data_IF_458017996389
#
_entry.id   IF_458017996389
#
_cell.length_a   1.000
_cell.length_b   1.000
_cell.length_c   1.000
_cell.angle_alpha   90.00
_cell.angle_beta   90.00
_cell.angle_gamma   90.00
#
_symmetry.space_group_name_H-M   'P 1'
#
loop_
_entity.id
_entity.type
_entity.pdbx_description
1 polymer ?
#
# COMPACT_ATOMS: atom_id res chain seq x y z
N UNK A 1 8.67 -2.02 -3.07
CA UNK A 1 9.14 -2.30 -1.40
C UNK A 1 9.22 -1.35 -0.55
N UNK A 2 8.31 -0.19 -1.20
CA UNK A 2 8.20 0.81 -0.43
C UNK A 2 7.17 1.39 0.49
N UNK A 3 6.63 0.59 1.00
CA UNK A 3 5.14 0.64 2.30
C UNK A 3 4.85 -0.25 2.97
N UNK A 4 5.55 -1.21 2.67
CA UNK A 4 5.28 -2.45 4.14
C UNK A 4 6.51 -1.61 5.19
N UNK A 5 7.39 -0.82 5.13
CA UNK A 5 8.10 0.13 6.56
C UNK A 5 7.84 1.18 7.23
N UNK A 6 6.33 1.94 6.17
CA UNK A 6 5.88 2.56 6.85
C UNK A 6 4.60 1.82 7.69
N UNK A 7 4.14 1.35 7.22
CA UNK A 7 2.38 0.72 7.75
C UNK A 7 3.42 -0.24 8.75
N UNK A 8 4.45 -0.66 8.94
CA UNK A 8 5.45 -1.41 10.15
C UNK A 8 5.79 -0.12 11.15
N UNK A 9 6.05 0.69 10.58
CA UNK A 9 6.69 1.63 12.14
C UNK A 9 5.05 2.28 12.44
N UNK A 10 3.95 2.33 11.47
CA UNK A 10 3.04 3.08 11.97
C UNK A 10 1.98 1.57 13.14
N UNK A 11 2.13 0.69 12.42
CA UNK A 11 1.54 -0.87 13.40
C UNK A 11 2.11 -0.33 14.47
N UNK A 12 3.34 -0.52 15.30
CA UNK A 12 4.24 0.06 15.77
C UNK A 12 4.04 0.89 17.14
N UNK A 13 4.19 2.30 16.40
CA UNK A 13 3.41 3.26 16.99
C UNK A 13 2.05 2.72 17.67
N UNK A 14 1.35 2.18 17.22
CA UNK A 14 -0.46 1.61 16.87
C UNK A 14 -0.57 0.81 18.47
N UNK A 15 0.33 -0.08 18.30
CA UNK A 15 0.65 -1.18 19.49
C UNK A 15 1.30 -0.93 20.68
N UNK A 16 1.59 0.17 21.17
CA UNK A 16 2.29 1.07 21.92
C UNK A 16 1.11 2.32 22.65
N UNK A 17 0.27 2.80 22.00
CA UNK A 17 -0.84 3.25 22.13
C UNK A 17 -1.95 2.37 22.33
N UNK A 18 -2.34 1.36 22.49
CA UNK A 18 -3.09 0.00 23.10
C UNK A 18 -2.75 -0.27 24.36
N UNK A 19 -1.51 0.00 25.25
CA UNK A 19 -1.16 0.19 26.19
C UNK A 19 -1.38 1.34 27.06
N UNK A 20 -1.58 2.83 26.15
CA UNK A 20 -2.41 3.78 26.67
C UNK A 20 -3.61 4.27 26.68
N UNK A 21 -4.41 3.75 26.20
CA UNK A 21 -5.77 4.12 26.49
C UNK A 21 -6.20 4.45 27.75
N UNK A 22 -5.73 5.87 28.71
CA UNK A 22 -6.50 6.80 29.40
C UNK A 22 -7.19 7.62 28.22
N UNK A 23 -8.58 7.19 29.15
CA UNK A 23 -9.85 8.18 28.87
C UNK A 23 -9.55 9.63 29.10
N UNK A 24 -10.56 10.71 28.11
CA UNK A 24 -10.00 12.14 28.13
C UNK A 24 -10.84 11.59 29.17
N UNK A 25 -10.93 12.91 30.15
CA UNK A 25 -11.93 13.83 30.46
C UNK A 25 -11.34 14.98 31.19
N UNK A 26 -12.11 16.42 31.15
CA UNK A 26 -12.44 17.61 30.55
C UNK A 26 -11.88 18.06 31.95
N UNK A 27 -11.19 18.90 31.74
CA UNK A 27 -10.87 20.09 32.63
C UNK A 27 -11.84 20.66 33.33
N UNK A 28 -12.21 20.99 34.60
CA UNK A 28 -12.73 22.33 35.07
C UNK A 28 -12.42 22.62 36.34
N UNK A 29 -12.28 23.57 36.67
CA UNK A 29 -11.36 24.34 37.71
C UNK A 29 -12.47 24.80 38.49
N UNK A 30 -11.54 24.94 40.20
CA UNK A 30 -12.06 25.40 40.86
C UNK A 30 -10.98 25.67 42.71
N UNK A 31 -10.64 26.93 42.42
CA UNK A 31 -9.64 26.82 43.39
C UNK A 31 -9.92 26.99 45.31
N UNK A 32 -8.67 26.77 45.86
CA UNK A 32 -9.06 27.15 46.73
C UNK A 32 -7.66 26.98 48.06
N UNK A 33 -7.10 28.32 48.49
CA UNK A 33 -6.08 28.63 49.31
C UNK A 33 -5.85 27.47 50.63
N UNK A 34 -4.80 27.01 51.23
CA UNK A 34 -4.16 27.47 51.95
C UNK A 34 -2.97 27.59 52.37
N UNK A 35 -2.57 28.88 52.86
CA UNK A 35 -1.01 29.05 53.24
C UNK A 35 -0.64 27.83 54.57
N UNK A 36 0.87 27.57 54.45
CA UNK A 36 1.66 27.34 55.44
C UNK A 36 3.13 27.11 55.31
N UNK A 37 3.50 28.22 55.50
CA UNK A 37 5.27 28.71 55.44
C UNK A 37 5.87 27.60 57.09
N UNK A 38 6.94 26.94 56.74
CA UNK A 38 7.60 26.50 57.74
C UNK A 38 9.21 26.81 57.05
N UNK A 39 10.11 27.93 57.48
CA UNK A 39 11.60 27.70 57.91
C UNK A 39 12.08 26.73 58.43
N UNK A 40 12.99 26.01 58.01
CA UNK A 40 13.72 25.31 59.34
C UNK A 40 15.40 26.09 58.83
N UNK A 41 15.97 26.07 59.75
CA UNK A 41 17.27 26.90 59.97
C UNK A 41 18.29 25.83 59.85
N UNK A 42 19.46 26.41 59.13
CA UNK A 42 20.85 25.70 58.77
C UNK A 42 21.06 25.62 60.19
N UNK A 43 21.51 24.38 60.55
CA UNK A 43 22.40 24.33 62.23
C UNK A 43 23.92 23.54 61.36
N UNK A 44 24.80 25.01 61.31
CA UNK A 44 26.25 23.76 61.88
C UNK A 44 26.67 23.58 63.08
N UNK A 45 27.34 22.10 63.61
CA UNK A 45 27.86 22.22 64.91
C UNK A 45 29.38 21.91 64.11
N UNK A 46 30.39 22.36 64.07
CA UNK A 46 31.60 22.21 64.30
C UNK A 46 31.80 21.40 65.80
N UNK A 47 32.68 20.38 65.50
CA UNK A 47 33.41 19.54 66.27
C UNK A 47 34.70 18.73 65.95
N UNK A 48 35.17 19.47 65.83
CA UNK A 48 36.96 18.95 66.16
C UNK A 48 37.31 17.86 66.61
N UNK A 49 37.51 16.53 66.44
CA UNK A 49 37.70 15.68 67.60
C UNK A 49 38.94 14.52 66.79
N UNK A 50 40.09 14.81 66.34
CA UNK A 50 40.72 13.92 65.71
C UNK A 50 40.72 12.86 66.09
N UNK A 51 40.55 11.78 64.90
CA UNK A 51 40.81 9.89 64.88
C UNK A 51 41.35 9.32 63.71
N UNK A 52 42.35 9.32 64.21
CA UNK A 52 43.34 7.93 62.80
C UNK A 52 41.96 7.56 61.49
N UNK A 53 42.41 8.41 60.58
CA UNK A 53 42.14 7.82 59.18
C UNK A 53 42.85 6.66 58.84
N UNK A 54 42.38 5.38 58.91
CA UNK A 54 43.39 3.97 58.35
C UNK A 54 42.36 4.65 56.42
N UNK A 55 43.40 3.94 55.79
CA UNK A 55 42.84 4.40 54.24
C UNK A 55 42.42 2.94 53.92
N UNK A 56 41.19 2.95 53.21
CA UNK A 56 40.92 1.64 52.74
C UNK A 56 39.58 1.61 53.55
N UNK A 57 38.93 2.54 54.57
CA UNK A 57 37.74 1.62 55.18
C UNK A 57 36.60 2.75 54.86
N UNK A 58 35.38 2.16 54.96
CA UNK A 58 33.50 2.82 54.19
C UNK A 58 32.68 2.36 55.38
N UNK A 59 32.37 3.86 55.63
CA UNK A 59 31.35 3.66 56.70
C UNK A 59 29.70 2.72 56.11
N UNK A 60 29.29 1.96 56.64
CA UNK A 60 27.81 1.45 56.23
C UNK A 60 27.23 2.00 56.91
N UNK A 61 25.86 2.84 55.15
CA UNK A 61 24.95 3.49 55.84
C UNK A 61 23.45 3.09 56.63
N UNK A 62 23.62 1.01 56.99
CA UNK A 62 22.84 1.32 58.50
C UNK A 62 23.14 0.14 59.69
N UNK A 63 24.04 -0.11 59.41
CA UNK A 63 25.09 -0.65 61.09
C UNK A 63 25.77 0.15 61.24
N UNK A 64 26.09 1.42 60.59
CA UNK A 64 27.15 2.41 61.09
C UNK A 64 28.47 2.11 61.05
N UNK A 65 29.03 1.01 60.97
CA UNK A 65 30.21 0.15 61.10
C UNK A 65 31.40 0.20 60.06
N UNK A 66 32.32 0.97 60.05
CA UNK A 66 33.56 0.97 58.92
C UNK A 66 34.12 -0.61 58.61
N UNK A 67 34.32 -0.56 57.31
CA UNK A 67 34.79 -1.63 56.77
C UNK A 67 35.64 -1.33 55.81
N UNK A 68 36.41 -2.74 55.11
CA UNK A 68 37.43 -2.60 53.67
C UNK A 68 35.89 -2.31 52.71
N UNK A 69 36.97 -1.59 52.18
CA UNK A 69 36.27 -1.23 50.60
C UNK A 69 35.52 -2.79 49.72
N UNK A 70 36.44 -3.59 49.97
CA UNK A 70 36.11 -5.13 49.11
C UNK A 70 34.16 -5.38 49.72
N UNK A 71 34.06 -4.85 51.04
CA UNK A 71 32.72 -5.25 51.57
C UNK A 71 31.83 -4.46 51.33
N UNK A 72 31.99 -3.96 50.21
CA UNK A 72 31.01 -2.75 49.49
C UNK A 72 30.86 -2.75 48.28
N UNK A 73 31.79 -4.09 47.51
CA UNK A 73 31.55 -4.26 46.06
C UNK A 73 30.44 -5.51 45.76
N UNK A 74 29.50 -4.85 44.60
CA UNK A 74 27.97 -5.33 44.00
C UNK A 74 28.44 -6.27 43.11
N UNK A 75 27.30 -7.19 42.71
CA UNK A 75 27.52 -8.07 41.70
C UNK A 75 28.26 -7.51 40.07
N UNK A 76 28.38 -6.07 39.93
CA UNK A 76 28.17 -5.84 38.76
C UNK A 76 29.78 -4.83 38.95
N UNK A 77 30.57 -4.97 40.20
CA UNK A 77 31.36 -4.37 40.93
C UNK A 77 31.10 -2.95 41.14
N UNK A 78 29.57 -2.47 40.83
CA UNK A 78 28.97 -1.42 41.29
C UNK A 78 29.66 -0.84 42.96
N UNK A 79 30.42 0.01 43.70
CA UNK A 79 30.69 0.17 44.77
C UNK A 79 29.29 0.71 45.67
N UNK A 80 28.52 -0.02 46.66
CA UNK A 80 27.17 -0.01 47.07
C UNK A 80 27.43 0.80 48.14
N UNK A 81 26.35 1.67 48.77
CA UNK A 81 26.14 2.08 50.26
C UNK A 81 26.19 1.28 51.60
N UNK A 82 26.26 -0.21 51.37
CA UNK A 82 25.88 -1.42 52.40
C UNK A 82 26.92 -2.34 52.74
N UNK A 83 26.93 -2.50 54.01
CA UNK A 83 28.42 -3.85 53.87
C UNK A 83 27.69 -5.15 53.44
N UNK A 84 28.75 -5.96 53.01
CA UNK A 84 27.81 -7.39 52.83
C UNK A 84 27.00 -8.38 53.59
N UNK A 85 27.41 -8.20 54.50
CA UNK A 85 26.68 -8.74 55.75
C UNK A 85 25.22 -7.77 55.42
N UNK A 86 24.83 -6.95 55.84
CA UNK A 86 23.81 -5.77 56.16
C UNK A 86 23.16 -6.39 54.42
N UNK A 87 23.83 -6.18 53.15
CA UNK A 87 23.06 -6.77 52.36
C UNK A 87 22.77 -7.98 51.86
N UNK A 88 22.89 -9.39 52.38
CA UNK A 88 22.89 -10.35 52.88
C UNK A 88 21.59 -10.27 53.84
N UNK A 89 21.48 -9.81 54.28
CA UNK A 89 20.39 -9.66 56.04
C UNK A 89 19.37 -9.28 55.21
N UNK A 90 19.28 -8.04 54.51
CA UNK A 90 18.34 -7.76 53.32
C UNK A 90 17.58 -8.17 52.17
N UNK A 91 18.17 -8.86 51.61
CA UNK A 91 18.10 -9.88 50.78
C UNK A 91 17.14 -11.06 51.59
N UNK A 92 17.77 -11.37 52.79
CA UNK A 92 16.65 -12.50 53.36
C UNK A 92 15.53 -11.81 54.07
N UNK A 93 15.24 -10.60 54.12
CA UNK A 93 14.30 -9.85 54.28
C UNK A 93 13.31 -9.75 53.37
N UNK A 94 13.68 -8.99 51.83
CA UNK A 94 13.64 -9.46 50.57
C UNK A 94 12.74 -10.13 49.93
N UNK A 95 12.98 -11.82 50.49
CA UNK A 95 12.11 -12.57 50.61
C UNK A 95 11.11 -13.48 51.29
N UNK A 96 11.15 -12.62 51.96
CA UNK A 96 9.47 -12.30 52.70
C UNK A 96 8.47 -11.52 52.08
N UNK A 97 9.10 -10.73 51.60
CA UNK A 97 8.41 -9.22 51.49
C UNK A 97 7.40 -9.70 50.27
N UNK A 98 5.99 -9.39 50.03
CA UNK A 98 4.88 -9.54 48.88
C UNK A 98 5.16 -9.16 48.25
N UNK A 99 5.74 -9.62 47.09
CA UNK A 99 6.01 -9.70 45.49
C UNK A 99 4.90 -8.81 44.81
N UNK A 100 3.78 -9.34 44.69
CA UNK A 100 2.48 -8.40 44.00
C UNK A 100 2.42 -7.25 44.59
N UNK A 101 2.58 -7.32 45.88
CA UNK A 101 2.46 -5.28 46.80
C UNK A 101 3.35 -4.77 45.82
N UNK A 102 4.65 -5.15 46.10
CA UNK A 102 5.73 -4.68 45.29
C UNK A 102 5.91 -4.10 44.39
N UNK A 103 5.20 -4.88 43.45
CA UNK A 103 4.44 -4.56 41.61
C UNK A 103 3.11 -3.16 41.71
N UNK A 104 2.30 -3.61 42.61
CA UNK A 104 1.21 -2.67 42.19
C UNK A 104 1.79 -1.43 42.99
N UNK A 105 2.24 -1.46 44.00
CA UNK A 105 2.98 0.46 44.50
C UNK A 105 3.85 0.56 43.75
N UNK A 106 4.23 -0.20 42.70
CA UNK A 106 5.96 0.33 40.95
C UNK A 106 4.59 0.64 39.92
N UNK A 107 3.16 -0.35 40.08
CA UNK A 107 2.53 0.87 39.01
C UNK A 107 1.92 1.15 39.24
N UNK A 108 1.43 1.93 40.47
CA UNK A 108 0.90 3.14 40.67
C UNK A 108 2.16 4.12 40.68
N UNK A 109 3.34 4.44 41.14
CA UNK A 109 4.06 4.99 40.51
C UNK A 109 4.19 5.29 39.28
N UNK A 110 4.57 4.36 38.19
CA UNK A 110 4.33 4.87 36.97
C UNK A 110 3.29 5.04 36.55
N UNK A 111 2.09 4.65 36.96
CA UNK A 111 0.96 5.73 36.77
C UNK A 111 0.84 7.18 36.47
N UNK A 112 1.83 7.57 37.71
CA UNK A 112 1.85 9.40 38.02
C UNK A 112 1.95 9.86 36.61
N UNK A 113 0.89 10.89 37.02
CA UNK A 113 1.35 11.98 35.33
C UNK A 113 2.99 12.29 35.26
N UNK A 114 3.17 13.24 36.02
CA UNK A 114 4.69 13.61 36.12
C UNK A 114 6.12 12.46 35.96
N UNK A 115 5.91 11.25 35.96
CA UNK A 115 6.32 10.27 35.58
C UNK A 115 6.28 9.41 34.56
N UNK A 116 4.91 9.53 33.78
CA UNK A 116 4.64 9.74 32.52
C UNK A 116 5.07 10.46 31.83
N UNK A 117 4.96 11.97 32.27
CA UNK A 117 5.46 13.26 31.28
C UNK A 117 7.02 12.87 31.64
N UNK A 118 7.95 12.85 32.33
CA UNK A 118 9.33 12.64 32.48
C UNK A 118 9.70 11.48 31.53
N UNK A 119 8.76 10.80 31.36
CA UNK A 119 9.59 9.18 30.47
C UNK A 119 9.37 9.58 28.99
N UNK A 120 8.11 10.43 28.38
CA UNK A 120 7.75 10.92 27.39
C UNK A 120 8.56 11.56 26.99
N UNK A 121 9.35 13.17 27.63
CA UNK A 121 10.41 13.78 27.41
C UNK A 121 11.64 12.98 26.97
N UNK A 122 11.81 11.99 28.18
CA UNK A 122 13.05 11.23 27.70
C UNK A 122 13.55 10.17 26.40
N UNK A 123 12.13 9.71 26.03
CA UNK A 123 11.44 9.23 25.09
C UNK A 123 11.96 9.83 23.85
N UNK A 124 11.08 11.29 23.98
CA UNK A 124 11.38 12.34 22.72
C UNK A 124 12.97 12.73 22.25
N UNK A 125 13.41 12.85 23.51
CA UNK A 125 14.80 13.31 23.30
C UNK A 125 16.08 12.17 23.24
N UNK A 126 15.50 10.68 23.47
CA UNK A 126 16.35 9.31 22.82
C UNK A 126 15.54 8.55 22.31
N UNK A 127 14.85 9.21 21.15
CA UNK A 127 14.28 8.52 20.05
C UNK A 127 15.35 7.63 19.10
N UNK A 128 16.16 7.45 19.07
CA UNK A 128 17.38 6.75 18.64
C UNK A 128 17.04 5.29 19.35
N UNK A 129 17.38 5.55 21.16
CA UNK A 129 17.36 4.04 21.76
C UNK A 129 16.16 3.51 21.95
N UNK A 130 14.91 4.38 21.64
CA UNK A 130 13.79 3.49 21.51
C UNK A 130 13.27 2.79 20.21
N UNK A 131 14.34 3.09 18.84
CA UNK A 131 13.66 2.73 17.76
C UNK A 131 15.21 1.11 17.77
N UNK A 132 15.89 1.94 17.99
CA UNK A 132 16.97 0.29 18.38
C UNK A 132 16.40 -0.90 19.41
N UNK A 133 15.85 -0.33 20.36
CA UNK A 133 14.73 -1.25 21.38
C UNK A 133 13.83 -2.22 20.80
N UNK A 134 13.12 -1.37 19.55
CA UNK A 134 12.27 -2.24 19.18
C UNK A 134 12.51 -3.52 17.88
N UNK A 135 13.71 -2.69 17.22
CA UNK A 135 14.80 -3.31 16.31
C UNK A 135 15.43 -4.83 17.22
N UNK A 136 16.11 -4.67 18.38
CA UNK A 136 16.61 -5.71 19.14
C UNK A 136 15.41 -6.59 19.68
N UNK A 137 13.97 -6.17 20.09
CA UNK A 137 12.58 -7.11 20.47
C UNK A 137 12.57 -7.86 18.94
N UNK A 138 12.68 -7.11 18.05
CA UNK A 138 12.59 -7.81 16.98
C UNK A 138 13.16 -8.74 16.41
N UNK A 139 14.49 -9.00 16.57
CA UNK A 139 15.51 -9.83 16.63
C UNK A 139 15.20 -11.07 17.45
N UNK A 140 15.13 -10.70 18.40
CA UNK A 140 14.60 -11.86 19.63
C UNK A 140 13.39 -12.41 19.30
N UNK A 141 12.61 -11.96 19.08
CA UNK A 141 11.51 -12.56 18.51
C UNK A 141 10.95 -13.58 17.27
N UNK A 142 12.16 -13.03 16.42
CA UNK A 142 12.33 -13.70 15.17
C UNK A 142 13.20 -15.08 16.01
N UNK A 143 14.40 -14.87 16.71
CA UNK A 143 15.23 -15.65 17.06
C UNK A 143 14.47 -17.02 17.85
N UNK A 144 13.49 -16.31 18.85
CA UNK A 144 12.61 -17.05 20.11
C UNK A 144 11.63 -18.14 19.23
N UNK A 145 10.83 -17.45 17.67
CA UNK A 145 9.39 -18.01 17.37
C UNK A 145 10.10 -18.85 15.88
N UNK A 146 11.27 -18.26 15.68
CA UNK A 146 11.95 -18.95 14.47
C UNK A 146 10.72 -17.39 13.17
N UNK A 147 11.33 -17.62 11.90
CA UNK A 147 10.79 -16.54 11.10
C UNK A 147 9.92 -16.50 10.51
N UNK A 148 9.33 -18.01 10.03
CA UNK A 148 8.02 -17.97 9.81
C UNK A 148 6.87 -17.64 10.50
N UNK A 149 6.93 -18.16 11.67
CA UNK A 149 5.66 -17.57 12.75
C UNK A 149 5.64 -16.72 13.18
N UNK A 150 6.40 -15.72 12.96
CA UNK A 150 6.79 -14.10 13.42
C UNK A 150 6.34 -13.34 12.04
N UNK A 151 6.20 -14.18 10.77
CA UNK A 151 5.94 -13.46 9.78
C UNK A 151 4.37 -13.93 9.73
N UNK A 152 3.98 -14.90 9.96
CA UNK A 152 2.54 -15.07 9.90
C UNK A 152 1.92 -14.27 11.15
N UNK A 153 2.56 -13.80 12.43
CA UNK A 153 2.12 -13.28 13.55
C UNK A 153 2.03 -11.47 12.88
N UNK A 154 2.90 -10.87 12.33
CA UNK A 154 2.80 -9.86 11.70
C UNK A 154 1.82 -9.74 10.88
N UNK A 155 1.49 -10.63 9.64
CA UNK A 155 0.69 -10.87 8.55
C UNK A 155 -0.81 -10.39 9.41
N UNK A 156 -1.00 -10.87 10.57
CA UNK A 156 -2.46 -11.26 11.21
C UNK A 156 -2.55 -9.74 11.98
N UNK A 157 -1.24 -8.98 12.60
CA UNK A 157 -1.60 -8.18 13.23
C UNK A 157 -1.99 -6.70 11.81
N UNK A 158 -1.14 -7.18 10.79
CA UNK A 158 -1.26 -6.26 9.38
C UNK A 158 -3.01 -6.54 9.43
N UNK A 159 -3.64 -7.05 9.31
CA UNK A 159 -4.78 -7.50 8.92
C UNK A 159 -5.52 -7.03 10.05
N UNK A 160 -5.39 -6.99 11.23
CA UNK A 160 -6.28 -6.62 12.24
C UNK A 160 -6.20 -4.88 11.97
N UNK A 161 -5.30 -4.40 12.21
CA UNK A 161 -4.41 -3.14 11.43
C UNK A 161 -5.58 -2.43 10.49
N UNK A 162 -5.67 -3.56 9.33
CA UNK A 162 -6.14 -2.56 8.25
C UNK A 162 -8.14 -2.30 8.43
N UNK A 163 -8.36 -3.89 9.17
CA UNK A 163 -10.17 -4.04 9.62
C UNK A 163 -10.58 -3.03 10.34
N UNK A 164 -9.13 -2.02 11.08
CA UNK A 164 -9.65 -1.30 12.45
C UNK A 164 -9.49 0.63 11.87
N UNK A 165 -8.53 0.32 10.66
CA UNK A 165 -8.33 1.52 10.24
C UNK A 165 -8.80 1.83 8.53
N UNK A 166 -10.12 1.62 8.24
CA UNK A 166 -10.64 1.38 7.07
C UNK A 166 -10.41 2.48 6.65
N UNK A 167 -10.74 4.26 6.75
CA UNK A 167 -10.16 5.27 6.66
C UNK A 167 -9.13 5.56 5.68
N UNK A 168 -8.22 4.95 6.80
CA UNK A 168 -6.36 5.52 6.69
C UNK A 168 -6.41 4.66 5.25
N UNK A 169 -6.96 3.08 5.40
CA UNK A 169 -6.34 2.24 4.13
C UNK A 169 -6.83 2.82 2.69
N UNK A 170 -8.00 3.70 2.83
CA UNK A 170 -8.74 4.11 1.63
C UNK A 170 -7.71 5.41 1.17
N UNK A 171 -6.88 6.12 2.18
CA UNK A 171 -6.29 7.30 2.06
C UNK A 171 -4.51 7.00 1.22
N UNK A 172 -4.51 5.35 1.95
CA UNK A 172 -3.23 4.63 1.56
C UNK A 172 -3.42 4.44 0.10
N UNK A 173 -4.45 3.75 -0.26
CA UNK A 173 -5.07 3.16 -1.22
C UNK A 173 -4.69 4.39 -2.46
N UNK A 174 -4.97 5.57 -2.24
CA UNK A 174 -5.46 6.97 -3.05
C UNK A 174 -4.37 7.41 -3.22
N UNK A 175 -3.81 7.69 -2.61
CA UNK A 175 -1.98 8.19 -2.47
C UNK A 175 -1.14 7.10 -3.31
N UNK A 176 -1.49 5.67 -3.66
CA UNK A 176 -0.87 4.46 -4.34
C UNK A 176 -1.48 5.25 -5.68
N UNK A 177 -2.50 5.33 -5.94
CA UNK A 177 -2.92 5.75 -7.11
C UNK A 177 -2.39 6.52 -8.27
N UNK A 178 -2.26 7.92 -7.44
CA UNK A 178 -2.02 9.03 -7.56
C UNK A 178 0.12 8.89 -7.52
N UNK A 179 0.58 8.17 -7.18
CA UNK A 179 1.53 7.93 -7.11
C UNK A 179 2.41 7.31 -8.48
N UNK A 180 3.23 7.82 -9.67
CA UNK A 180 3.90 7.88 -10.66
C UNK A 180 4.91 7.26 -10.14
N UNK A 181 5.78 7.23 -9.31
CA UNK A 181 6.78 6.00 -8.65
C UNK A 181 5.89 4.35 -8.51
N UNK A 182 4.82 4.57 -7.89
CA UNK A 182 3.68 3.21 -7.53
C UNK A 182 3.85 2.69 -9.15
N UNK A 183 3.01 3.26 -10.38
CA UNK A 183 2.21 3.15 -11.27
C UNK A 183 4.16 2.89 -12.43
N UNK A 184 4.77 3.06 -12.35
CA UNK A 184 5.79 2.96 -13.14
C UNK A 184 6.52 1.82 -12.93
N UNK A 185 6.36 1.02 -11.75
CA UNK A 185 7.24 0.05 -10.90
C UNK A 185 6.05 -1.20 -11.47
N UNK A 186 4.45 -0.64 -11.64
CA UNK A 186 3.38 -1.97 -11.96
C UNK A 186 3.93 -1.73 -13.48
N UNK A 187 4.28 -1.23 -13.81
CA UNK A 187 4.42 -1.14 -16.01
C UNK A 187 5.78 -1.83 -15.87
N UNK A 188 6.73 -2.11 -14.94
CA UNK A 188 8.25 -3.13 -15.04
C UNK A 188 7.69 -3.88 -14.88
N UNK A 189 6.99 -4.37 -13.79
CA UNK A 189 6.57 -5.81 -13.47
C UNK A 189 5.79 -6.43 -14.47
N UNK A 190 4.82 -5.52 -14.76
CA UNK A 190 3.92 -5.85 -15.92
C UNK A 190 4.68 -6.53 -17.31
N UNK A 191 5.94 -6.10 -17.68
CA UNK A 191 6.43 -6.08 -18.80
C UNK A 191 7.39 -7.45 -18.09
N UNK A 192 8.18 -7.14 -17.04
CA UNK A 192 9.08 -8.57 -17.11
C UNK A 192 7.99 -9.89 -17.16
N UNK A 193 6.43 -9.89 -16.29
CA UNK A 193 5.85 -10.99 -16.08
C UNK A 193 5.23 -11.63 -17.50
N UNK A 194 5.31 -10.31 -18.51
CA UNK A 194 5.24 -10.63 -20.11
C UNK A 194 5.99 -10.79 -21.17
N UNK A 195 7.40 -11.46 -20.60
CA UNK A 195 8.70 -11.13 -21.37
C UNK A 195 8.51 -10.18 -22.65
N UNK A 196 8.54 -8.61 -22.27
CA UNK A 196 8.35 -7.61 -22.90
C UNK A 196 9.62 -6.57 -22.41
N UNK A 197 10.41 -6.01 -23.26
CA UNK A 197 11.50 -5.11 -23.06
C UNK A 197 10.67 -3.85 -22.34
N UNK A 198 11.69 -3.27 -21.34
CA UNK A 198 11.56 -2.54 -20.92
C UNK A 198 12.54 -1.65 -20.57
N UNK A 199 12.77 -0.16 -21.96
CA UNK A 199 14.00 0.46 -21.81
C UNK A 199 13.39 1.98 -21.41
N UNK A 200 12.12 2.55 -21.54
CA UNK A 200 12.17 3.60 -20.71
C UNK A 200 12.11 3.80 -19.19
N UNK A 201 12.93 5.04 -19.14
CA UNK A 201 13.29 5.52 -17.97
C UNK A 201 12.25 5.75 -16.83
N UNK A 202 12.78 6.38 -15.54
CA UNK A 202 11.69 6.87 -14.97
C UNK A 202 11.48 8.67 -15.31
N UNK A 203 12.79 9.01 -16.04
CA UNK A 203 11.99 10.23 -16.11
C UNK A 203 10.94 10.54 -17.56
N UNK A 204 11.55 9.63 -18.44
CA UNK A 204 10.45 9.25 -19.57
C UNK A 204 9.47 9.45 -19.08
N UNK A 205 9.29 8.01 -18.31
CA UNK A 205 7.95 8.22 -17.84
C UNK A 205 6.96 9.11 -17.20
N UNK A 206 7.66 9.46 -16.94
CA UNK A 206 6.81 11.35 -16.17
C UNK A 206 6.75 11.91 -17.33
N UNK A 207 7.61 12.07 -18.02
CA UNK A 207 7.21 13.17 -19.56
C UNK A 207 5.93 12.73 -20.08
N UNK A 208 6.55 11.12 -20.43
CA UNK A 208 4.95 10.60 -21.06
C UNK A 208 3.77 10.95 -20.61
N UNK A 209 3.67 10.51 -19.20
CA UNK A 209 2.21 10.49 -18.54
C UNK A 209 1.70 11.70 -18.39
N UNK A 210 2.83 12.54 -18.03
CA UNK A 210 2.17 14.52 -17.78
C UNK A 210 1.56 15.03 -19.35
N UNK A 211 2.37 14.18 -20.43
CA UNK A 211 1.44 14.88 -22.07
C UNK A 211 0.11 14.14 -21.92
N UNK A 212 -0.67 15.01 -22.95
CA UNK A 212 -1.79 14.66 -23.25
C UNK A 212 -2.17 13.40 -23.59
N UNK A 213 -3.06 12.85 -23.70
CA UNK A 213 -3.71 11.45 -24.02
C UNK A 213 -3.36 11.78 -25.76
N UNK A 214 -2.56 10.46 -25.94
CA UNK A 214 -2.37 10.49 -27.65
C UNK A 214 -3.41 10.69 -28.40
N UNK A 215 -4.11 9.84 -28.05
CA UNK A 215 -5.95 9.34 -28.52
C UNK A 215 -6.76 10.59 -28.82
N UNK A 216 -6.98 11.31 -27.32
CA UNK A 216 -8.06 12.06 -27.39
C UNK A 216 -7.62 13.59 -27.04
N UNK A 217 -6.63 13.97 -26.49
CA UNK A 217 -5.97 15.29 -26.21
C UNK A 217 -6.31 15.24 -24.47
N UNK A 218 -6.91 14.18 -23.92
CA UNK A 218 -7.11 14.88 -22.83
C UNK A 218 -5.93 14.42 -21.41
N UNK A 219 -5.68 15.41 -20.08
CA UNK A 219 -5.47 14.63 -19.11
C UNK A 219 -6.59 14.07 -18.29
N UNK A 220 -5.96 13.16 -17.54
CA UNK A 220 -7.06 12.69 -16.51
C UNK A 220 -7.06 13.78 -15.28
N UNK A 221 -7.81 13.55 -14.48
CA UNK A 221 -8.70 14.85 -13.01
C UNK A 221 -7.11 14.53 -11.90
N UNK A 222 -6.58 13.45 -12.07
CA UNK A 222 -5.31 13.10 -10.96
C UNK A 222 -4.13 14.18 -11.43
N UNK A 223 -4.31 14.91 -12.88
CA UNK A 223 -2.77 14.89 -13.42
C UNK A 223 -2.11 14.62 -14.13
N UNK A 224 -2.18 13.23 -14.39
CA UNK A 224 -1.52 12.70 -15.17
C UNK A 224 -1.87 11.40 -15.72
N UNK A 225 -1.80 10.86 -17.08
CA UNK A 225 -2.05 9.66 -17.74
C UNK A 225 -1.44 8.56 -17.46
N UNK A 226 -1.51 6.92 -18.23
CA UNK A 226 -0.74 6.25 -18.13
C UNK A 226 -0.37 5.76 -19.49
N UNK A 227 0.24 4.54 -19.60
CA UNK A 227 1.47 4.60 -20.64
C UNK A 227 0.31 3.77 -21.98
N UNK A 228 0.28 3.64 -22.96
CA UNK A 228 -0.08 2.62 -24.00
C UNK A 228 0.85 2.19 -25.18
N UNK A 229 1.11 1.08 -25.31
CA UNK A 229 2.01 1.03 -26.58
C UNK A 229 1.38 0.75 -27.71
N UNK A 230 1.55 1.72 -28.78
CA UNK A 230 0.84 1.57 -30.53
C UNK A 230 0.79 0.39 -30.80
N UNK A 231 1.86 -0.29 -30.84
CA UNK A 231 2.01 -1.63 -31.00
C UNK A 231 2.23 -2.60 -29.91
N UNK A 232 1.48 -3.58 -29.84
CA UNK A 232 1.51 -4.41 -28.84
C UNK A 232 2.19 -5.70 -28.67
N UNK A 233 2.83 -6.21 -29.73
CA UNK A 233 4.05 -7.05 -30.61
C UNK A 233 5.35 -6.60 -29.55
N UNK A 234 5.57 -5.17 -29.72
CA UNK A 234 6.44 -3.99 -29.22
C UNK A 234 6.95 -3.77 -27.58
N UNK A 235 7.75 -4.05 -26.85
CA UNK A 235 8.30 -3.53 -25.91
C UNK A 235 8.01 -1.88 -25.51
N UNK A 236 8.35 -1.86 -24.09
CA UNK A 236 8.08 -0.51 -23.54
C UNK A 236 9.58 -0.13 -23.67
N UNK A 237 9.77 0.80 -25.26
CA UNK A 237 10.54 1.49 -25.75
C UNK A 237 9.97 3.13 -26.04
N UNK A 238 10.55 3.87 -26.42
CA UNK A 238 10.31 5.11 -26.44
C UNK A 238 9.42 5.54 -27.52
N UNK A 239 9.55 5.08 -28.40
CA UNK A 239 8.99 5.12 -29.72
C UNK A 239 7.85 4.48 -30.03
N UNK A 240 7.31 3.07 -29.07
CA UNK A 240 6.28 2.35 -28.84
C UNK A 240 5.22 3.07 -28.08
N UNK A 241 6.05 3.95 -26.71
CA UNK A 241 4.96 4.11 -25.64
C UNK A 241 4.38 5.46 -25.85
N UNK A 242 2.91 5.80 -25.84
CA UNK A 242 2.42 7.05 -25.84
C UNK A 242 1.51 6.93 -24.29
N UNK A 243 1.51 8.47 -24.23
CA UNK A 243 0.53 9.07 -23.53
C UNK A 243 -0.73 8.54 -23.44
N UNK A 244 -1.54 7.75 -22.31
CA UNK A 244 -2.61 7.29 -22.91
C UNK A 244 -3.97 7.30 -21.71
N UNK A 245 -5.19 7.83 -21.95
CA UNK A 245 -5.93 8.05 -20.55
C UNK A 245 -6.26 6.88 -20.21
N UNK A 246 -7.12 6.66 -19.32
CA UNK A 246 -7.74 5.17 -18.54
C UNK A 246 -8.82 4.42 -19.61
N UNK A 247 -9.50 5.30 -20.41
CA UNK A 247 -10.42 4.94 -21.31
C UNK A 247 -9.95 4.50 -22.39
N UNK A 248 -9.25 5.47 -22.92
CA UNK A 248 -8.86 4.93 -24.49
C UNK A 248 -7.89 3.56 -24.56
N UNK A 249 -7.39 3.49 -23.83
CA UNK A 249 -5.93 2.31 -23.37
C UNK A 249 -7.32 0.99 -23.30
N UNK A 250 -8.46 1.20 -22.80
CA UNK A 250 -9.17 0.51 -22.71
C UNK A 250 -9.81 0.02 -23.87
N UNK A 251 -10.46 1.15 -24.41
CA UNK A 251 -11.39 1.11 -25.72
C UNK A 251 -9.89 0.24 -27.05
N UNK A 252 -8.73 0.86 -27.00
CA UNK A 252 -7.72 -0.21 -27.86
C UNK A 252 -7.90 -1.51 -27.53
N UNK A 253 -7.41 -1.51 -26.15
CA UNK A 253 -7.37 -2.93 -25.89
C UNK A 253 -6.19 -3.46 -26.38
N UNK A 254 -5.96 -4.49 -26.94
CA UNK A 254 -4.63 -4.99 -27.43
C UNK A 254 -4.73 -4.55 -29.07
N UNK A 255 -4.95 -3.99 -29.61
CA UNK A 255 -5.20 -3.28 -31.13
C UNK A 255 -4.30 -2.68 -31.44
N UNK A 256 -3.71 -2.78 -32.56
CA UNK A 256 -2.07 -1.83 -33.21
C UNK A 256 -3.01 -0.38 -33.00
N UNK A 257 -2.74 0.87 -32.90
CA UNK A 257 -3.42 2.33 -32.65
C UNK A 257 -3.80 2.96 -34.21
N UNK A 258 -3.22 2.29 -35.04
CA UNK A 258 -4.22 2.46 -36.32
C UNK A 258 -5.11 2.05 -36.60
N UNK A 259 -5.45 0.37 -36.70
CA UNK A 259 -6.98 -0.05 -36.56
C UNK A 259 -7.92 0.66 -35.42
N UNK A 260 -7.35 1.04 -34.48
CA UNK A 260 -7.80 1.32 -33.19
C UNK A 260 -8.49 3.08 -33.84
N UNK A 261 -7.88 3.61 -34.40
CA UNK A 261 -8.48 5.05 -34.82
C UNK A 261 -9.36 4.29 -36.27
N UNK A 262 -8.61 3.40 -37.18
CA UNK A 262 -9.78 3.60 -38.06
C UNK A 262 -10.91 2.78 -37.84
N UNK A 263 -11.51 2.08 -36.62
CA UNK A 263 -12.51 1.12 -36.35
C UNK A 263 -13.50 3.06 -35.61
N UNK A 264 -12.57 3.81 -35.20
CA UNK A 264 -13.62 4.64 -34.69
C UNK A 264 -14.26 5.69 -36.02
N UNK A 265 -13.05 6.13 -36.81
CA UNK A 265 -14.06 6.46 -38.02
C UNK A 265 -14.72 5.94 -38.84
N UNK A 266 -14.85 4.80 -38.73
CA UNK A 266 -15.61 3.92 -39.53
C UNK A 266 -17.55 4.12 -38.76
N UNK A 267 -16.77 3.82 -37.37
CA UNK A 267 -17.86 3.81 -36.32
C UNK A 267 -18.76 5.33 -36.58
N UNK A 268 -18.43 6.38 -36.29
CA UNK A 268 -18.83 7.55 -36.69
C UNK A 268 -19.36 7.73 -37.58
N UNK A 269 -18.53 7.16 -39.38
CA UNK A 269 -19.05 7.64 -40.39
C UNK A 269 -20.62 6.60 -40.44
N UNK A 270 -20.18 5.10 -40.18
CA UNK A 270 -21.87 4.52 -40.12
C UNK A 270 -22.98 5.15 -39.45
N UNK A 271 -22.31 5.90 -38.33
CA UNK A 271 -23.65 6.61 -37.48
C UNK A 271 -24.13 7.77 -37.86
N UNK A 272 -23.46 8.36 -39.09
CA UNK A 272 -23.53 9.91 -39.54
C UNK A 272 -23.28 10.93 -38.89
N UNK A 273 -22.11 10.60 -38.06
CA UNK A 273 -21.58 11.50 -37.14
C UNK A 273 -20.58 12.66 -38.00
N UNK A 274 -19.87 11.98 -38.90
CA UNK A 274 -19.03 12.38 -39.37
C UNK A 274 -19.19 11.43 -41.09
N UNK A 275 -18.43 12.68 -42.06
CA UNK A 275 -18.28 12.30 -43.51
C UNK A 275 -16.83 11.47 -43.39
N UNK A 276 -16.76 10.30 -42.98
CA UNK A 276 -15.37 9.75 -43.03
C UNK A 276 -15.35 8.36 -43.92
N UNK A 277 -14.44 7.64 -44.40
CA UNK A 277 -14.20 5.84 -44.67
C UNK A 277 -14.66 4.91 -43.85
N UNK A 278 -15.03 3.86 -44.38
CA UNK A 278 -15.43 2.97 -43.76
C UNK A 278 -14.62 1.81 -43.83
N UNK A 279 -14.18 1.21 -42.62
CA UNK A 279 -13.10 0.11 -42.93
C UNK A 279 -13.81 -1.07 -42.08
N UNK A 280 -14.52 -2.13 -42.64
CA UNK A 280 -15.41 -3.18 -42.27
C UNK A 280 -14.40 -4.10 -41.67
N UNK A 281 -13.24 -4.35 -42.70
CA UNK A 281 -12.12 -5.42 -42.12
C UNK A 281 -11.78 -5.24 -40.87
N UNK A 282 -11.21 -4.07 -40.34
CA UNK A 282 -11.07 -3.61 -38.74
C UNK A 282 -11.64 -4.69 -37.82
N UNK A 283 -12.88 -4.66 -38.04
CA UNK A 283 -13.73 -5.66 -37.78
C UNK A 283 -13.61 -7.42 -37.17
N UNK A 284 -12.82 -8.01 -36.38
CA UNK A 284 -12.30 -9.41 -36.28
C UNK A 284 -13.81 -10.19 -36.18
N UNK A 285 -13.91 -11.64 -37.05
CA UNK A 285 -15.17 -12.67 -36.50
C UNK A 285 -15.05 -12.98 -35.27
N UNK A 286 -15.81 -13.16 -34.82
CA UNK A 286 -16.55 -13.82 -33.74
C UNK A 286 -17.26 -14.81 -33.46
N UNK A 287 -17.57 -15.82 -33.01
CA UNK A 287 -17.80 -16.92 -32.12
C UNK A 287 -19.24 -16.40 -31.24
N UNK A 288 -20.31 -16.43 -31.72
CA UNK A 288 -21.70 -16.02 -31.35
C UNK A 288 -21.48 -16.98 -29.89
N UNK A 289 -22.38 -16.23 -28.89
CA UNK A 289 -22.77 -16.90 -27.51
C UNK A 289 -24.46 -17.17 -27.74
N UNK A 290 -24.25 -18.32 -26.73
CA UNK A 290 -25.96 -18.74 -26.71
C UNK A 290 -26.54 -17.64 -25.79
N UNK A 291 -28.33 -18.17 -25.85
CA UNK A 291 -28.97 -17.91 -25.29
C UNK A 291 -28.81 -18.04 -23.61
N UNK A 292 -28.79 -19.13 -23.47
CA UNK A 292 -28.54 -19.54 -22.22
C UNK A 292 -27.12 -19.23 -21.35
N UNK A 293 -26.01 -18.95 -22.53
CA UNK A 293 -25.22 -18.28 -21.54
C UNK A 293 -25.11 -16.64 -21.45
N UNK A 294 -26.07 -15.93 -21.96
CA UNK A 294 -26.55 -14.70 -21.59
C UNK A 294 -27.87 -14.61 -20.16
N UNK A 295 -28.38 -15.63 -20.20
CA UNK A 295 -29.32 -16.28 -18.99
C UNK A 295 -28.48 -16.14 -17.96
N UNK A 296 -28.09 -17.44 -17.90
CA UNK A 296 -26.77 -18.06 -17.18
C UNK A 296 -26.53 -16.84 -16.30
N UNK A 297 -25.36 -15.92 -17.27
CA UNK A 297 -24.73 -14.74 -16.60
C UNK A 297 -25.61 -13.75 -16.03
N UNK A 298 -27.10 -13.51 -16.32
CA UNK A 298 -27.89 -12.42 -16.21
C UNK A 298 -28.11 -13.11 -14.36
N UNK A 299 -28.45 -14.34 -14.33
CA UNK A 299 -29.09 -14.72 -13.02
C UNK A 299 -27.58 -14.50 -12.52
N UNK A 300 -26.46 -14.76 -12.40
CA UNK A 300 -25.43 -14.76 -11.64
C UNK A 300 -25.15 -13.59 -11.20
N UNK A 301 -25.49 -12.64 -11.81
CA UNK A 301 -25.19 -10.94 -11.79
C UNK A 301 -26.27 -10.03 -10.99
N UNK A 302 -27.68 -10.95 -11.05
CA UNK A 302 -28.73 -10.49 -10.40
C UNK A 302 -29.09 -9.44 -11.22
N UNK A 303 -29.18 -9.67 -12.45
CA UNK A 303 -29.52 -8.83 -13.82
C UNK A 303 -30.59 -9.35 -14.15
N UNK A 304 -31.75 -8.63 -14.34
CA UNK A 304 -33.63 -8.47 -15.16
C UNK A 304 -33.43 -9.48 -16.57
N UNK A 305 -33.55 -10.60 -16.79
CA UNK A 305 -33.73 -10.96 -18.01
C UNK A 305 -34.93 -11.42 -18.50
N UNK A 306 -35.69 -10.62 -19.37
CA UNK A 306 -36.81 -11.13 -19.57
C UNK A 306 -37.21 -11.43 -21.09
N UNK A 307 -36.27 -11.28 -21.89
CA UNK A 307 -35.89 -11.33 -23.17
C UNK A 307 -36.33 -13.22 -23.78
N UNK A 308 -36.94 -13.05 -24.64
CA UNK A 308 -37.13 -14.58 -25.44
C UNK A 308 -36.21 -15.17 -25.84
N UNK A 309 -36.38 -16.21 -26.29
CA UNK A 309 -35.29 -17.19 -27.05
C UNK A 309 -35.58 -16.98 -28.71
N UNK A 310 -36.92 -16.44 -28.78
CA UNK A 310 -37.14 -16.11 -30.66
C UNK A 310 -36.47 -15.05 -30.55
N UNK A 311 -36.33 -13.68 -29.53
CA UNK A 311 -36.20 -12.77 -29.80
C UNK A 311 -34.73 -12.27 -29.91
N UNK A 312 -34.24 -13.33 -28.98
CA UNK A 312 -32.64 -13.28 -29.00
C UNK A 312 -32.02 -13.88 -30.42
N UNK A 313 -32.55 -14.68 -30.83
CA UNK A 313 -32.30 -15.30 -32.53
C UNK A 313 -32.77 -14.43 -33.62
N UNK A 314 -33.81 -13.44 -33.26
CA UNK A 314 -34.23 -12.62 -34.27
C UNK A 314 -33.19 -11.32 -34.19
N UNK A 315 -32.71 -10.96 -32.66
CA UNK A 315 -32.07 -9.98 -33.05
C UNK A 315 -30.96 -10.02 -33.44
N UNK A 316 -30.00 -11.24 -32.82
CA UNK A 316 -28.87 -11.67 -33.14
C UNK A 316 -28.47 -12.03 -35.34
N UNK A 317 -29.34 -11.96 -35.44
CA UNK A 317 -29.54 -12.19 -36.85
C UNK A 317 -29.26 -10.65 -37.85
N UNK A 318 -29.48 -9.60 -36.83
CA UNK A 318 -29.85 -7.90 -37.16
C UNK A 318 -27.93 -7.97 -37.23
N UNK A 319 -27.75 -6.60 -38.18
CA UNK A 319 -26.73 -6.02 -37.81
C UNK A 319 -25.94 -5.40 -36.60
N UNK A 320 -24.80 -4.99 -35.91
CA UNK A 320 -24.32 -4.69 -35.40
C UNK A 320 -24.90 -2.99 -34.98
N UNK A 321 -25.28 -2.58 -34.46
CA UNK A 321 -26.09 -1.01 -34.40
C UNK A 321 -25.05 0.09 -34.14
N UNK A 322 -23.50 -0.22 -33.59
CA UNK A 322 -22.16 0.53 -33.55
C UNK A 322 -21.55 0.66 -35.30
N UNK A 323 -21.24 -0.47 -35.36
CA UNK A 323 -20.30 -0.63 -36.71
C UNK A 323 -20.96 -1.50 -38.54
N UNK A 324 -22.26 -1.89 -37.59
CA UNK A 324 -23.03 -2.59 -38.88
C UNK A 324 -22.36 -3.34 -39.89
N UNK A 325 -21.46 -4.33 -39.28
CA UNK A 325 -20.68 -5.06 -39.03
C UNK A 325 -22.47 -6.60 -38.79
N UNK A 326 -22.20 -7.02 -39.85
CA UNK A 326 -23.60 -8.43 -40.49
C UNK A 326 -23.19 -9.64 -39.56
N UNK A 327 -23.96 -10.44 -39.31
CA UNK A 327 -24.05 -12.06 -39.21
C UNK A 327 -23.68 -12.86 -40.58
N UNK A 328 -22.75 -13.77 -40.12
CA UNK A 328 -22.37 -14.08 -41.73
C UNK A 328 -22.07 -15.71 -41.38
N UNK A 329 -21.50 -16.81 -42.31
CA UNK A 329 -20.75 -17.85 -41.97
C UNK A 329 -19.47 -17.98 -40.96
N UNK A 330 -18.95 -16.98 -40.99
CA UNK A 330 -17.65 -16.99 -39.93
C UNK A 330 -18.18 -16.43 -38.98
N UNK A 331 -18.89 -15.51 -38.67
CA UNK A 331 -18.90 -14.33 -37.22
C UNK A 331 -20.20 -13.92 -37.40
N UNK A 332 -20.75 -14.43 -35.91
CA UNK A 332 -22.26 -14.20 -35.71
C UNK A 332 -21.84 -13.28 -34.56
N UNK A 333 -23.01 -12.39 -34.80
CA UNK A 333 -23.39 -10.89 -33.47
C UNK A 333 -24.20 -11.66 -32.26
N UNK A 334 -23.65 -10.82 -31.48
CA UNK A 334 -24.42 -11.41 -30.08
C UNK A 334 -25.25 -10.35 -29.53
N UNK A 335 -25.37 -9.65 -28.72
CA UNK A 335 -26.82 -8.56 -27.79
C UNK A 335 -25.68 -7.81 -26.78
N UNK A 336 -25.92 -6.42 -26.98
CA UNK A 336 -25.56 -5.69 -26.43
C UNK A 336 -26.85 -5.09 -25.32
N UNK A 337 -26.33 -4.20 -24.11
CA UNK A 337 -27.78 -3.77 -23.44
C UNK A 337 -27.36 -1.98 -23.18
N UNK A 338 -28.04 -1.54 -24.47
CA UNK A 338 -28.50 -0.26 -24.67
C UNK A 338 -27.95 0.54 -23.04
N UNK A 339 -28.86 0.72 -22.24
CA UNK A 339 -28.54 0.56 -21.10
C UNK A 339 -27.95 0.27 -19.89
N UNK A 340 -26.75 -0.25 -19.67
CA UNK A 340 -26.26 -1.12 -18.94
C UNK A 340 -27.11 -1.03 -17.41
N UNK A 341 -27.95 -0.07 -16.93
CA UNK A 341 -28.13 -0.06 -15.70
C UNK A 341 -29.55 -0.80 -15.84
N UNK A 342 -30.31 -1.31 -17.07
CA UNK A 342 -31.47 -1.56 -17.12
C UNK A 342 -30.71 -3.36 -17.65
N UNK A 343 -32.10 -4.19 -17.72
CA UNK A 343 -31.97 -5.83 -17.72
C UNK A 343 -31.61 -6.16 -19.21
N UNK A 344 -32.03 -7.60 -19.83
CA UNK A 344 -32.02 -8.19 -20.87
C UNK A 344 -33.60 -7.74 -21.15
N UNK A 345 -34.30 -7.16 -21.76
CA UNK A 345 -35.22 -6.49 -22.29
C UNK A 345 -35.07 -6.19 -23.36
N UNK A 346 -36.39 -6.55 -24.40
CA UNK A 346 -36.54 -6.24 -25.84
C UNK A 346 -36.18 -5.00 -26.29
N UNK A 347 -36.96 -3.80 -25.48
CA UNK A 347 -36.26 -2.41 -25.57
C UNK A 347 -35.27 -1.69 -25.73
N UNK A 348 -33.91 -2.62 -24.46
CA UNK A 348 -32.69 -2.27 -24.16
C UNK A 348 -32.19 -2.95 -24.66
N UNK A 349 -32.45 -4.01 -25.43
CA UNK A 349 -31.49 -4.86 -26.67
C UNK A 349 -30.86 -4.25 -27.88
N UNK A 350 -29.39 -4.39 -28.14
CA UNK A 350 -29.61 -4.68 -29.58
C UNK A 350 -28.02 -5.61 -30.02
N UNK A 351 -28.79 -5.60 -31.27
CA UNK A 351 -27.63 -6.44 -32.43
C UNK A 351 -26.28 -5.89 -31.88
N UNK A 352 -25.42 -6.66 -31.58
CA UNK A 352 -23.59 -6.26 -31.13
C UNK A 352 -22.96 -6.95 -31.48
N UNK A 353 -21.54 -6.58 -32.26
CA UNK A 353 -20.80 -7.46 -32.63
C UNK A 353 -19.66 -7.44 -31.54
N UNK A 354 -18.92 -8.40 -30.68
CA UNK A 354 -18.30 -8.45 -30.19
C UNK A 354 -16.95 -7.33 -29.29
N UNK A 355 -16.48 -6.87 -30.30
CA UNK A 355 -15.61 -5.71 -30.52
C UNK A 355 -16.15 -4.50 -30.02
N UNK A 356 -17.63 -4.27 -30.76
CA UNK A 356 -18.05 -2.57 -30.72
C UNK A 356 -18.30 -3.16 -28.81
N UNK A 357 -19.27 -4.07 -28.48
CA UNK A 357 -19.87 -5.00 -27.23
C UNK A 357 -18.40 -4.76 -25.39
N UNK A 358 -16.91 -5.05 -26.77
CA UNK A 358 -16.16 -4.97 -25.80
C UNK A 358 -15.73 -3.47 -25.60
N UNK A 359 -15.61 -2.29 -26.74
CA UNK A 359 -15.32 -0.90 -26.62
C UNK A 359 -16.59 -0.08 -25.72
N UNK A 360 -18.08 -0.88 -26.00
CA UNK A 360 -19.14 -0.03 -25.04
C UNK A 360 -18.61 -0.71 -23.52
N UNK A 361 -19.03 -1.53 -23.16
CA UNK A 361 -18.56 -2.04 -21.95
C UNK A 361 -19.60 -1.59 -21.03
N UNK A 362 -19.60 -0.46 -20.19
CA UNK A 362 -20.20 0.07 -19.05
C UNK A 362 -20.44 1.43 -19.22
N UNK A 363 -19.89 1.97 -20.33
CA UNK A 363 -20.14 3.56 -20.85
C UNK A 363 -21.66 3.82 -21.16
N UNK A 364 -22.36 5.30 -21.01
CA UNK A 364 -23.01 5.71 -22.16
C UNK A 364 -23.11 5.84 -23.63
N UNK A 365 -23.72 5.23 -24.38
CA UNK A 365 -24.00 5.28 -25.92
C UNK A 365 -23.23 6.07 -26.18
N UNK A 366 -24.10 7.34 -26.12
CA UNK A 366 -23.56 9.01 -26.52
C UNK A 366 -22.08 9.71 -25.97
N UNK A 367 -21.97 8.92 -24.58
CA UNK A 367 -20.59 9.82 -24.03
C UNK A 367 -19.57 8.83 -24.85
N UNK A 368 -19.65 7.51 -25.11
CA UNK A 368 -18.82 6.98 -26.33
C UNK A 368 -18.35 7.48 -27.62
N UNK A 369 -19.79 8.36 -28.67
CA UNK A 369 -19.91 8.36 -29.22
C UNK A 369 -18.99 9.77 -29.54
N UNK A 370 -19.34 10.92 -28.16
CA UNK A 370 -18.73 12.01 -28.04
C UNK A 370 -16.60 12.02 -27.79
N UNK A 371 -16.80 10.19 -27.31
CA UNK A 371 -14.89 10.39 -27.14
C UNK A 371 -14.34 9.91 -27.95
N UNK A 372 -15.54 9.18 -28.91
CA UNK A 372 -14.94 8.43 -30.74
C UNK A 372 -14.69 9.82 -31.44
N UNK A 373 -15.97 10.59 -30.87
CA UNK A 373 -15.25 12.18 -31.52
C UNK A 373 -14.41 12.92 -31.70
N UNK A 374 -13.66 13.23 -30.05
CA UNK A 374 -12.44 13.56 -29.70
C UNK A 374 -11.18 12.53 -30.29
N UNK A 375 -11.36 11.60 -30.46
CA UNK A 375 -10.49 10.85 -31.02
C UNK A 375 -10.09 11.21 -32.48
N UNK A 376 -11.63 11.01 -32.93
CA UNK A 376 -11.00 11.29 -34.91
C UNK A 376 -10.76 12.66 -35.17
N UNK A 377 -10.77 13.82 -34.38
CA UNK A 377 -10.75 14.63 -34.19
C UNK A 377 -8.38 15.05 -33.94
N UNK A 378 -7.99 14.62 -33.47
CA UNK A 378 -7.12 14.55 -32.89
C UNK A 378 -6.35 13.56 -33.88
N UNK A 379 -7.08 12.82 -34.99
CA UNK A 379 -6.18 11.91 -35.68
C UNK A 379 -6.28 12.06 -37.37
N UNK A 380 -7.48 12.38 -37.46
CA UNK A 380 -8.54 12.91 -38.80
C UNK A 380 -7.16 13.16 -40.28
N UNK A 381 -6.04 14.05 -39.74
CA UNK A 381 -5.37 14.69 -41.04
C UNK A 381 -3.82 13.48 -40.55
N UNK A 382 -3.76 12.29 -39.61
CA UNK A 382 -3.31 11.56 -40.23
C UNK A 382 -2.72 10.43 -40.66
N UNK A 383 -1.69 10.31 -41.61
CA UNK A 383 -1.53 9.30 -42.59
C UNK A 383 -1.48 8.17 -42.13
N UNK A 384 -2.65 7.14 -42.29
CA UNK A 384 -2.38 5.47 -41.30
C UNK A 384 -2.17 5.04 -42.83
N UNK A 385 -1.16 4.21 -41.83
CA UNK A 385 -0.68 3.03 -43.03
C UNK A 385 -1.68 2.55 -43.39
N UNK A 386 -1.66 1.01 -44.67
CA UNK A 386 -2.45 0.20 -45.03
C UNK A 386 -2.47 -0.86 -43.96
N UNK A 387 -3.58 -1.73 -43.62
CA UNK A 387 -4.12 -2.65 -42.63
C UNK A 387 -3.89 -3.82 -43.14
N UNK A 388 -2.65 -4.72 -42.66
CA UNK A 388 -2.68 -6.16 -43.12
C UNK A 388 -3.18 -6.89 -41.96
N UNK A 389 -3.86 -8.36 -42.34
CA UNK A 389 -4.63 -8.61 -41.82
C UNK A 389 -4.12 -8.90 -39.73
N UNK A 390 -2.82 -9.49 -40.26
CA UNK A 390 -2.50 -9.85 -38.87
C UNK A 390 -2.48 -8.65 -37.50
N UNK A 391 -2.66 -7.11 -37.88
CA UNK A 391 -2.72 -5.89 -37.26
C UNK A 391 -4.48 -5.97 -37.18
N UNK A 392 -5.63 -6.49 -37.45
CA UNK A 392 -6.87 -6.76 -37.00
C UNK A 392 -7.17 -7.02 -36.00
N UNK A 393 -6.44 -8.48 -35.92
CA UNK A 393 -7.34 -9.05 -34.22
C UNK A 393 -5.64 -8.80 -33.22
N UNK A 394 -7.09 -8.43 -31.97
CA UNK A 394 -6.76 -8.65 -30.35
C UNK A 394 -5.64 -9.62 -30.29
N UNK A 395 -4.45 -9.35 -30.00
CA UNK A 395 -3.59 -10.05 -29.87
C UNK A 395 -3.80 -10.94 -28.91
N UNK A 396 -3.55 -12.27 -28.92
CA UNK A 396 -3.32 -13.08 -27.35
C UNK A 396 -2.62 -13.14 -26.94
N UNK A 397 -2.63 -14.42 -25.85
CA UNK A 397 -1.56 -13.87 -23.69
C UNK A 397 -0.33 -14.39 -24.64
N UNK A 398 0.41 -14.52 -25.69
CA UNK A 398 1.48 -15.39 -26.16
C UNK A 398 2.64 -15.56 -25.31
N UNK A 399 3.08 -14.14 -24.49
CA UNK A 399 4.29 -13.95 -23.97
C UNK A 399 4.70 -13.70 -22.53
N UNK A 400 3.25 -14.47 -22.03
CA UNK A 400 3.52 -14.39 -20.49
C UNK A 400 3.94 -15.57 -19.59
N UNK A 401 4.90 -15.63 -18.97
CA UNK A 401 5.14 -16.37 -18.17
C UNK A 401 4.75 -17.75 -17.82
N UNK A 402 5.43 -18.97 -18.20
CA UNK A 402 4.39 -20.07 -17.71
C UNK A 402 4.02 -20.02 -16.17
N UNK A 403 2.78 -20.52 -15.86
CA UNK A 403 2.71 -20.56 -14.42
C UNK A 403 3.51 -21.32 -13.58
N UNK A 404 4.14 -22.41 -13.73
CA UNK A 404 5.21 -22.92 -12.96
C UNK A 404 6.33 -22.06 -12.78
N UNK A 405 6.93 -21.60 -13.85
CA UNK A 405 8.24 -20.39 -13.72
C UNK A 405 7.36 -19.03 -12.93
N UNK A 406 6.29 -18.66 -13.25
CA UNK A 406 5.68 -17.69 -12.03
C UNK A 406 6.20 -18.34 -10.64
N UNK A 407 5.38 -19.55 -10.03
CA UNK A 407 5.64 -19.90 -8.96
C UNK A 407 6.93 -19.81 -8.45
N UNK A 408 8.18 -20.89 -9.10
CA UNK A 408 9.23 -20.66 -8.74
C UNK A 408 9.94 -19.10 -8.83
N UNK A 409 9.67 -18.39 -9.34
CA UNK A 409 10.13 -17.26 -9.09
C UNK A 409 9.45 -16.30 -8.05
N UNK A 410 8.61 -16.58 -7.73
CA UNK A 410 7.83 -16.31 -6.63
C UNK A 410 8.00 -16.59 -5.50
N UNK A 411 8.72 -18.20 -5.25
CA UNK A 411 9.47 -18.83 -4.11
C UNK A 411 10.56 -18.25 -3.89
N UNK A 412 11.98 -18.31 -4.97
CA UNK A 412 12.83 -17.71 -4.94
C UNK A 412 13.38 -16.34 -4.48
N UNK A 413 12.17 -14.69 -4.92
CA UNK A 413 12.16 -14.36 -4.40
C UNK A 413 11.80 -14.14 -2.92
N UNK A 414 10.59 -14.74 -2.30
CA UNK A 414 10.07 -15.00 -1.06
C UNK A 414 11.45 -15.12 0.04
N UNK A 415 12.71 -15.87 -0.83
CA UNK A 415 13.32 -16.97 0.70
C UNK A 415 14.72 -15.91 0.53
N UNK A 416 14.27 -15.10 -0.77
CA UNK A 416 15.47 -13.98 -0.68
C UNK A 416 15.16 -13.10 0.22
N UNK A 417 13.95 -12.54 0.65
CA UNK A 417 13.43 -11.48 1.44
C UNK A 417 13.05 -11.97 2.56
N UNK A 418 13.43 -12.96 3.27
CA UNK A 418 13.36 -13.78 4.43
C UNK A 418 14.84 -13.95 4.38
N UNK A 419 15.70 -14.54 3.52
CA UNK A 419 17.23 -14.20 3.98
C UNK A 419 17.78 -12.87 4.46
N UNK A 420 17.49 -11.94 3.65
CA UNK A 420 17.67 -10.33 3.41
C UNK A 420 17.22 -9.99 5.36
N UNK A 421 15.41 -10.51 5.33
CA UNK A 421 15.60 -9.68 6.67
C UNK A 421 16.04 -10.11 8.31
N UNK A 422 16.46 -11.50 8.09
CA UNK A 422 17.38 -12.15 8.94
C UNK A 422 18.67 -11.96 9.22
N UNK A 423 19.08 -11.21 8.21
CA UNK A 423 20.41 -10.80 8.57
C UNK A 423 20.23 -9.37 8.33
N UNK A 424 19.66 -8.71 7.96
CA UNK A 424 19.09 -7.43 8.70
C UNK A 424 19.12 -6.91 10.41
N UNK A 425 18.36 -8.09 10.69
CA UNK A 425 18.03 -7.55 12.11
C UNK A 425 19.52 -7.88 12.84
N UNK A 426 20.00 -9.18 12.38
CA UNK A 426 20.98 -9.32 13.12
C UNK A 426 22.41 -9.05 12.92
N UNK A 427 22.21 -7.42 12.11
CA UNK A 427 23.52 -6.81 11.53
C UNK A 427 23.55 -5.53 12.75
N UNK A 428 24.47 -5.25 14.27
CA UNK A 428 24.38 -4.34 14.59
C UNK A 428 24.48 -3.33 13.95
N UNK A 429 25.51 -2.94 12.93
CA UNK A 429 25.63 -1.45 12.29
C UNK A 429 24.47 -0.77 11.81
N UNK A 430 23.49 -2.03 11.50
CA UNK A 430 22.23 -1.38 10.32
C UNK A 430 21.52 -1.05 11.38
N UNK A 431 21.19 -1.69 12.89
CA UNK A 431 20.77 -1.38 13.57
C UNK A 431 20.62 -0.20 14.05
N UNK A 432 22.26 0.22 14.28
CA UNK A 432 22.15 1.52 15.00
C UNK A 432 21.91 2.64 13.70
N UNK A 433 22.31 2.65 12.88
CA UNK A 433 22.16 3.63 11.90
C UNK A 433 20.83 3.31 11.28
N UNK A 434 19.75 2.32 11.50
CA UNK A 434 18.61 2.59 11.20
C UNK A 434 17.75 3.25 12.60
N UNK A 435 17.98 3.33 13.96
CA UNK A 435 17.97 4.26 14.60
C UNK A 435 18.19 5.18 14.44
N UNK A 436 18.74 5.96 13.78
CA UNK A 436 19.45 7.25 14.19
C UNK A 436 17.95 8.13 12.79
N UNK A 437 18.36 7.16 11.66
CA UNK A 437 17.42 7.75 10.47
C UNK A 437 15.83 7.65 10.51
N UNK A 438 15.44 6.77 11.60
CA UNK A 438 13.99 6.65 12.32
C UNK A 438 13.92 8.15 13.16
N UNK A 439 14.73 8.09 13.75
CA UNK A 439 14.75 9.60 14.65
C UNK A 439 15.37 10.98 14.00
N UNK A 440 15.88 10.61 13.27
CA UNK A 440 15.94 12.22 12.23
C UNK A 440 14.82 12.31 11.40
N UNK A 441 14.00 11.59 10.80
CA UNK A 441 12.52 11.17 10.19
C UNK A 441 11.81 12.03 11.30
N UNK A 442 11.45 11.57 12.44
CA UNK A 442 10.56 12.20 13.25
C UNK A 442 10.84 13.70 13.82
N UNK A 443 11.72 13.65 13.82
CA UNK A 443 12.20 15.61 14.15
C UNK A 443 12.32 16.40 12.89
N UNK A 444 12.34 15.87 11.79
CA UNK A 444 12.31 16.38 10.32
C UNK A 444 10.77 16.74 9.72
N UNK A 445 9.85 15.71 10.16
CA UNK A 445 8.48 15.83 10.46
C UNK A 445 7.54 16.61 11.41
N UNK A 446 8.58 16.95 12.35
CA UNK A 446 8.21 17.67 13.66
C UNK A 446 8.03 19.49 13.44
N UNK A 447 8.85 19.32 12.47
CA UNK A 447 9.66 20.58 12.27
C UNK A 447 8.69 21.11 10.98
N UNK A 448 8.41 20.24 9.86
CA UNK A 448 7.29 20.62 8.78
C UNK A 448 5.69 20.77 9.37
N UNK A 449 5.42 20.19 10.51
CA UNK A 449 3.85 20.43 10.95
C UNK A 449 4.09 21.58 11.76
#
# INVERSE_FOLDING_TARGET
>A
MINSHAIENEMSLENTLSEFTLTKNLICTADSNSSGSMTYKEVNPSIEGENLHLQGCKPCTFCHKEYPMDNFKGMRQTITKLCIACRERSKIYDKGRNKEHRKEIARKNEAKPERKAVKAKWSENNYEKVAKRWMNYRQRQIEKLGLEEYLKKQAEQAKKWRDKNKEKQEIINENKKNSKTQNFNVYKRSAEYKNLDFEVTFDDYVKIVESNCYYCGIIQEKGFNGIDRKDQKLGYILENCVSCCKICNYMKGSLCASVFVKRIEHILTYNKKIVGRLYPDCFHNHKGCSYDAYRNRAIKKQIEFTLSENDYNNITLGCCFMCGKETDENHKNGIDRFDNNNGYEINNVNCCCGECNYMKKDYNYNAILDKFSMIYEIHKNDVMENIDDENNRVISKSNKKPKPQVIENTKIRKERQQKELKERYNNEEYKVNRSLEIAKSRKDKKETI
#
